data_IF_038280614007
#
_entry.id   IF_038280614007
#
_cell.length_a   1.000
_cell.length_b   1.000
_cell.length_c   1.000
_cell.angle_alpha   90.00
_cell.angle_beta   90.00
_cell.angle_gamma   90.00
#
_symmetry.space_group_name_H-M   'P 1'
#
loop_
_entity.id
_entity.type
_entity.pdbx_description
1 polymer ?
#
# COMPACT_ATOMS: atom_id res chain seq x y z
N UNK A 1 41.98 -1.46 18.70
CA UNK A 1 41.27 -1.06 19.88
C UNK A 1 40.74 0.28 19.37
N UNK A 2 41.40 1.56 19.78
CA UNK A 2 40.59 2.87 19.18
C UNK A 2 39.93 2.90 18.07
N UNK A 3 41.42 2.73 16.81
CA UNK A 3 40.97 2.37 15.38
C UNK A 3 39.94 1.67 14.97
N UNK A 4 39.69 0.86 15.55
CA UNK A 4 38.36 -0.13 15.72
C UNK A 4 37.15 0.38 15.83
N UNK A 5 37.30 1.10 17.03
CA UNK A 5 36.10 1.48 17.50
C UNK A 5 35.57 2.80 16.77
N UNK A 6 36.91 3.88 15.90
CA UNK A 6 36.34 4.94 15.25
C UNK A 6 36.10 4.39 13.52
N UNK A 7 36.31 2.99 13.40
CA UNK A 7 35.91 2.86 11.97
C UNK A 7 34.06 2.02 12.70
N UNK A 8 34.08 1.76 13.41
CA UNK A 8 32.97 0.88 13.70
C UNK A 8 31.51 2.23 13.70
N UNK A 9 31.83 2.96 14.65
CA UNK A 9 31.33 4.72 14.59
C UNK A 9 31.13 5.09 13.85
N UNK A 10 32.16 4.97 12.97
CA UNK A 10 31.93 6.01 11.28
C UNK A 10 30.84 5.46 10.24
N UNK A 11 31.03 3.92 10.65
CA UNK A 11 30.23 2.92 9.85
C UNK A 11 28.89 3.35 9.93
N UNK A 12 28.40 3.46 11.75
CA UNK A 12 27.06 3.22 12.43
C UNK A 12 26.54 5.16 11.71
N UNK A 13 27.37 6.06 11.54
CA UNK A 13 26.94 7.28 11.59
C UNK A 13 26.52 7.24 10.26
N UNK A 14 27.57 6.67 9.22
CA UNK A 14 27.45 6.72 7.89
C UNK A 14 25.73 5.70 7.32
N UNK A 15 25.21 5.14 8.05
CA UNK A 15 23.87 4.31 8.26
C UNK A 15 23.38 4.74 8.68
N UNK A 16 22.97 5.44 9.79
CA UNK A 16 22.44 6.52 10.62
C UNK A 16 21.19 7.58 9.72
N UNK A 17 19.95 6.85 9.52
CA UNK A 17 19.00 7.65 8.77
C UNK A 17 18.85 9.17 9.84
N UNK A 18 18.63 9.29 10.82
CA UNK A 18 19.11 10.43 11.08
C UNK A 18 20.12 11.29 11.77
N UNK A 19 20.84 10.87 10.96
CA UNK A 19 22.28 11.47 10.91
C UNK A 19 22.01 11.89 9.24
N UNK A 20 21.95 10.62 8.35
CA UNK A 20 21.76 11.06 6.67
C UNK A 20 20.53 11.83 6.00
N UNK A 21 19.69 12.97 7.33
CA UNK A 21 18.57 13.32 6.86
C UNK A 21 19.06 14.81 7.24
N UNK A 22 20.07 15.17 7.93
CA UNK A 22 20.63 16.48 8.08
C UNK A 22 21.22 16.60 6.94
N UNK A 23 21.33 18.14 6.72
CA UNK A 23 22.04 19.06 5.91
C UNK A 23 23.44 18.70 5.62
N UNK A 24 23.87 18.17 4.21
CA UNK A 24 25.29 18.29 4.30
C UNK A 24 26.21 18.71 5.24
N UNK A 25 26.90 20.22 5.62
CA UNK A 25 27.25 20.65 6.72
C UNK A 25 27.54 20.01 8.21
N UNK A 26 25.83 20.05 8.53
CA UNK A 26 25.77 19.47 9.57
C UNK A 26 25.85 18.10 9.18
N UNK A 27 25.50 17.06 8.67
CA UNK A 27 26.42 15.91 8.64
C UNK A 27 27.45 15.86 8.77
N UNK A 28 28.18 16.43 7.58
CA UNK A 28 29.84 16.33 8.01
C UNK A 28 30.59 17.04 9.64
N UNK A 29 29.87 18.18 10.44
CA UNK A 29 29.60 18.74 11.77
C UNK A 29 29.76 17.72 12.54
N UNK A 30 28.74 16.70 12.67
CA UNK A 30 28.04 15.96 13.70
C UNK A 30 29.31 14.63 13.65
N UNK A 31 29.31 13.52 12.15
CA UNK A 31 30.51 12.88 12.26
C UNK A 31 31.94 12.96 12.34
N UNK A 32 32.39 14.62 12.42
CA UNK A 32 33.51 14.89 13.24
C UNK A 32 33.36 14.85 14.44
N UNK A 33 32.50 15.53 15.10
CA UNK A 33 32.44 15.78 16.34
C UNK A 33 32.31 14.51 16.75
N UNK A 34 31.59 13.30 16.68
CA UNK A 34 31.44 12.26 17.03
C UNK A 34 32.71 11.23 17.05
N UNK A 35 33.40 11.05 15.63
CA UNK A 35 35.11 10.68 15.69
C UNK A 35 35.61 11.31 16.35
N UNK A 36 35.77 12.44 16.77
CA UNK A 36 36.60 13.22 17.55
C UNK A 36 36.80 12.77 18.78
N UNK A 37 35.67 12.32 19.61
CA UNK A 37 35.61 11.81 20.90
C UNK A 37 36.16 10.85 21.60
N UNK A 38 36.61 10.97 22.91
CA UNK A 38 36.90 10.07 24.04
C UNK A 38 36.17 8.68 23.36
N UNK A 39 37.18 7.65 24.09
CA UNK A 39 36.71 6.04 23.46
C UNK A 39 35.79 6.27 24.66
N UNK A 40 35.84 6.10 25.81
CA UNK A 40 33.80 6.03 26.38
C UNK A 40 32.96 6.71 25.93
N UNK A 41 32.83 7.86 25.41
CA UNK A 41 31.89 8.32 24.68
C UNK A 41 31.71 8.37 23.46
N UNK A 42 32.74 7.33 22.72
CA UNK A 42 32.62 6.52 21.45
C UNK A 42 31.63 5.15 21.65
N UNK A 43 32.17 4.84 22.68
CA UNK A 43 31.18 3.17 23.17
C UNK A 43 30.17 4.02 23.17
N UNK A 44 29.49 5.06 23.87
CA UNK A 44 28.05 5.30 24.07
C UNK A 44 27.70 6.09 22.62
N UNK A 45 28.15 6.67 21.76
CA UNK A 45 27.70 6.60 20.61
C UNK A 45 27.52 5.80 19.73
N UNK A 46 28.24 4.81 19.69
CA UNK A 46 27.66 3.09 19.05
C UNK A 46 26.59 2.52 19.52
N UNK A 47 26.61 2.46 20.82
CA UNK A 47 25.38 1.91 21.82
C UNK A 47 24.31 2.68 21.13
N UNK A 48 23.96 3.66 20.88
CA UNK A 48 22.79 4.78 20.62
C UNK A 48 22.36 4.52 19.21
N UNK A 49 23.21 4.26 18.43
CA UNK A 49 22.95 4.23 17.12
C UNK A 49 22.83 2.76 16.77
N UNK A 50 23.28 1.51 17.12
CA UNK A 50 23.11 0.22 17.82
C UNK A 50 21.82 0.41 17.67
N UNK A 51 21.23 0.89 18.89
CA UNK A 51 19.63 0.42 19.27
C UNK A 51 18.86 1.62 18.18
N UNK A 52 19.47 2.58 17.77
CA UNK A 52 18.43 3.02 16.38
C UNK A 52 18.13 2.49 15.66
N UNK A 53 18.95 1.79 15.28
CA UNK A 53 19.27 0.33 14.14
C UNK A 53 17.85 -0.61 14.35
N UNK A 54 18.40 -1.58 15.56
CA UNK A 54 17.10 -2.11 15.85
C UNK A 54 15.73 -1.77 16.04
N UNK A 55 15.07 -0.21 16.78
CA UNK A 55 14.32 0.25 17.09
C UNK A 55 13.68 0.54 15.38
N UNK A 56 14.56 1.16 14.45
CA UNK A 56 14.13 1.27 12.90
C UNK A 56 13.73 0.15 12.34
N UNK A 57 14.26 -1.24 12.35
CA UNK A 57 14.27 -1.95 11.74
C UNK A 57 13.19 -2.74 12.48
N UNK A 58 12.41 -2.91 13.85
CA UNK A 58 10.57 -3.10 14.05
C UNK A 58 10.31 -2.12 13.55
N UNK A 59 9.80 -0.87 13.12
CA UNK A 59 9.11 -0.04 12.77
C UNK A 59 8.98 -0.18 11.26
N UNK A 60 9.99 -0.48 10.56
CA UNK A 60 10.08 -0.87 8.71
C UNK A 60 9.63 -2.51 8.87
N UNK A 61 9.89 -3.68 10.00
CA UNK A 61 8.91 -4.66 9.59
C UNK A 61 7.74 -4.42 10.04
N UNK A 62 6.88 -3.50 11.06
CA UNK A 62 5.39 -3.09 11.23
C UNK A 62 4.72 -2.60 10.45
N UNK A 63 5.48 -1.37 9.56
CA UNK A 63 4.83 -0.62 8.27
C UNK A 63 4.38 -1.44 7.02
N UNK A 64 5.62 -2.80 7.20
CA UNK A 64 5.66 -4.10 6.15
C UNK A 64 4.48 -4.35 6.23
N UNK A 65 4.18 -5.06 7.21
CA UNK A 65 2.99 -6.17 7.67
C UNK A 65 1.57 -5.16 7.97
N UNK A 66 2.05 -3.86 7.83
CA UNK A 66 -0.03 -3.13 7.80
C UNK A 66 0.00 -2.95 6.17
N UNK A 67 1.15 -2.92 5.47
CA UNK A 67 1.29 -2.65 3.77
C UNK A 67 0.34 -3.71 3.38
N UNK A 68 0.78 -4.76 3.28
CA UNK A 68 0.60 -6.54 3.27
C UNK A 68 -1.06 -6.45 3.68
N UNK A 69 -1.57 -6.07 4.97
CA UNK A 69 -2.94 -5.94 5.02
C UNK A 69 -3.37 -5.25 4.59
N UNK A 70 -2.92 -4.07 4.27
CA UNK A 70 -3.59 -2.99 3.06
C UNK A 70 -4.00 -3.63 1.59
N UNK A 71 -2.59 -4.20 1.18
CA UNK A 71 -3.20 -4.83 -0.24
C UNK A 71 -4.06 -5.80 -0.23
N UNK A 72 -4.16 -6.72 0.61
CA UNK A 72 -4.38 -7.61 0.97
C UNK A 72 -6.28 -7.19 0.72
N UNK A 73 -6.43 -5.75 1.56
CA UNK A 73 -7.83 -5.47 1.51
C UNK A 73 -7.97 -4.52 0.47
N UNK A 74 -7.78 -3.86 -0.66
CA UNK A 74 -7.76 -3.31 -1.75
C UNK A 74 -7.91 -4.52 -2.50
N UNK A 75 -6.91 -5.99 -2.82
CA UNK A 75 -7.79 -6.50 -3.50
C UNK A 75 -9.10 -7.16 -3.42
N UNK A 76 -9.60 -7.89 -2.06
CA UNK A 76 -10.77 -7.84 -1.70
C UNK A 76 -11.59 -6.84 -2.04
N UNK A 77 -11.12 -5.94 -2.22
CA UNK A 77 -12.65 -4.74 -2.24
C UNK A 77 -12.74 -4.76 -3.79
N UNK A 78 -11.75 -4.95 -4.61
CA UNK A 78 -11.43 -4.92 -5.95
C UNK A 78 -12.13 -6.32 -6.62
N UNK A 79 -12.34 -7.45 -5.69
CA UNK A 79 -13.27 -8.80 -6.08
C UNK A 79 -14.44 -8.31 -6.29
N UNK A 80 -15.35 -7.56 -4.78
CA UNK A 80 -16.08 -7.15 -4.93
C UNK A 80 -16.81 -6.10 -5.35
N UNK A 81 -16.17 -5.31 -6.22
CA UNK A 81 -16.44 -4.61 -6.95
C UNK A 81 -16.90 -5.63 -8.45
N UNK A 82 -15.91 -6.17 -8.84
CA UNK A 82 -15.95 -6.94 -9.95
C UNK A 82 -17.69 -8.13 -9.86
N UNK A 83 -17.71 -8.84 -8.86
CA UNK A 83 -19.05 -9.32 -8.28
C UNK A 83 -20.22 -8.84 -8.26
N UNK A 84 -20.45 -6.93 -8.21
CA UNK A 84 -21.30 -6.23 -8.05
C UNK A 84 -21.61 -5.79 -9.50
N UNK A 85 -20.65 -5.73 -10.53
CA UNK A 85 -20.75 -5.26 -11.77
C UNK A 85 -21.03 -6.62 -12.30
N UNK A 86 -20.92 -7.93 -11.70
CA UNK A 86 -21.62 -8.69 -12.80
C UNK A 86 -22.91 -8.94 -12.73
N UNK A 87 -23.57 -8.86 -11.19
CA UNK A 87 -24.87 -8.98 -10.89
C UNK A 87 -25.96 -7.78 -11.61
N UNK A 88 -25.20 -6.59 -11.01
CA UNK A 88 -25.81 -5.76 -12.27
C UNK A 88 -25.89 -5.71 -13.17
N UNK A 89 -24.82 -6.07 -14.04
CA UNK A 89 -25.21 -6.69 -15.58
C UNK A 89 -26.24 -7.60 -15.83
N UNK A 90 -26.48 -8.50 -14.66
CA UNK A 90 -27.33 -9.67 -14.93
C UNK A 90 -28.57 -9.28 -14.74
N UNK A 91 -28.88 -8.76 -14.04
CA UNK A 91 -30.52 -8.06 -13.67
C UNK A 91 -30.45 -6.26 -14.74
N UNK A 92 -30.05 -5.94 -15.29
CA UNK A 92 -30.00 -5.50 -16.16
C UNK A 92 -30.32 -6.52 -17.50
N UNK A 93 -29.76 -7.35 -18.02
CA UNK A 93 -29.84 -8.50 -19.04
C UNK A 93 -31.33 -9.33 -18.79
N UNK A 94 -31.67 -9.58 -17.24
CA UNK A 94 -32.81 -9.56 -17.27
C UNK A 94 -33.93 -8.77 -17.27
N UNK A 95 -34.07 -7.69 -17.14
CA UNK A 95 -35.06 -6.38 -16.89
C UNK A 95 -34.93 -6.09 -18.85
N UNK A 96 -34.18 -6.17 -19.32
CA UNK A 96 -34.25 -6.14 -20.88
C UNK A 96 -35.06 -7.81 -21.77
N UNK A 97 -34.62 -8.56 -21.37
CA UNK A 97 -35.59 -9.90 -21.74
C UNK A 97 -36.80 -9.84 -21.27
N UNK A 98 -37.08 -9.08 -19.92
CA UNK A 98 -38.77 -9.13 -19.74
C UNK A 98 -39.07 -7.84 -20.43
N UNK A 99 -38.95 -7.46 -20.78
CA UNK A 99 -39.16 -5.80 -21.61
C UNK A 99 -39.43 -6.36 -23.06
N UNK A 100 -38.52 -7.01 -23.80
CA UNK A 100 -38.94 -7.44 -24.84
C UNK A 100 -39.67 -8.41 -24.89
N UNK A 101 -39.89 -9.23 -24.10
CA UNK A 101 -40.96 -10.21 -23.91
C UNK A 101 -42.47 -9.41 -23.79
N UNK A 102 -42.63 -8.91 -23.05
CA UNK A 102 -43.53 -8.23 -23.01
C UNK A 102 -44.18 -7.00 -24.60
N UNK A 103 -43.07 -6.69 -25.33
CA UNK A 103 -43.54 -5.98 -26.44
C UNK A 103 -43.82 -7.63 -27.34
N UNK A 104 -43.73 -8.41 -27.36
CA UNK A 104 -43.58 -9.23 -28.68
C UNK A 104 -45.47 -10.38 -28.16
N UNK A 105 -45.70 -10.05 -26.76
CA UNK A 105 -46.89 -10.33 -26.34
C UNK A 105 -47.51 -9.08 -26.81
N UNK A 106 -47.47 -8.19 -26.96
CA UNK A 106 -48.32 -6.61 -27.38
C UNK A 106 -48.33 -7.22 -29.11
N UNK A 107 -47.30 -7.20 -29.64
CA UNK A 107 -47.76 -7.26 -31.02
C UNK A 107 -48.19 -8.50 -31.67
N UNK A 108 -48.04 -9.49 -30.51
CA UNK A 108 -49.18 -11.10 -31.01
C UNK A 108 -50.55 -10.52 -31.03
N UNK A 109 -50.83 -10.16 -29.98
CA UNK A 109 -52.46 -9.55 -29.35
C UNK A 109 -52.65 -8.63 -30.88
N UNK A 110 -52.02 -7.33 -31.01
CA UNK A 110 -52.48 -6.73 -32.53
C UNK A 110 -52.61 -7.56 -33.45
N UNK A 111 -51.86 -8.19 -33.88
CA UNK A 111 -51.66 -9.23 -34.84
C UNK A 111 -53.38 -10.29 -34.83
N UNK A 112 -53.54 -10.78 -33.86
CA UNK A 112 -54.57 -11.85 -33.49
C UNK A 112 -56.05 -10.32 -33.89
N UNK A 113 -56.12 -9.33 -32.83
CA UNK A 113 -56.92 -8.37 -33.51
C UNK A 113 -57.13 -8.34 -35.28
N UNK A 114 -56.30 -7.97 -35.94
CA UNK A 114 -55.96 -8.08 -37.19
C UNK A 114 -56.44 -8.51 -38.03
N UNK A 115 -56.20 -9.98 -37.57
CA UNK A 115 -56.36 -11.59 -38.25
C UNK A 115 -58.19 -11.23 -37.65
N UNK A 116 -58.92 -11.15 -36.93
CA UNK A 116 -60.34 -11.16 -36.56
C UNK A 116 -60.87 -10.12 -36.85
N UNK A 117 -60.53 -8.74 -37.45
CA UNK A 117 -60.91 -7.86 -38.28
C UNK A 117 -60.98 -8.09 -39.64
N UNK A 118 -60.30 -9.07 -40.38
CA UNK A 118 -60.01 -9.77 -41.85
C UNK A 118 -60.81 -10.87 -41.76
N UNK A 119 -61.40 -11.38 -41.54
CA UNK A 119 -62.51 -13.04 -41.95
C UNK A 119 -63.86 -12.19 -41.18
#
# INVERSE_FOLDING_TARGET
MYEEIKSQLAELIDASPAINSLPADAKAARKKLMLSADEETMYKFIDVLENEKVEMEKIDDEFAAEAEEIDALLNEATQLEKEAEREIRKEEEEAERAGDLAKADALLAELDEIQEESN
#
